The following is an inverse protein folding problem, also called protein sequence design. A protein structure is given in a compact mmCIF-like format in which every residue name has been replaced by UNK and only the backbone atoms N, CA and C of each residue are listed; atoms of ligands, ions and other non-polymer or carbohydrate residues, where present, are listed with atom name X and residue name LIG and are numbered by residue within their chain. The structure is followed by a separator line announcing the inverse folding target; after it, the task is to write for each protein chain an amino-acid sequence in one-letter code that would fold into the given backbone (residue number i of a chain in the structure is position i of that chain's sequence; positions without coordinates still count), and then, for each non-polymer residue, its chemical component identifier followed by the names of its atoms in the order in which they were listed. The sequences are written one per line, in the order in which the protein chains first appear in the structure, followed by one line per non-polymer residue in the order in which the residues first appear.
data_IF_734102741571
#
_entry.id   IF_734102741571
#
_cell.length_a   1.000
_cell.length_b   1.000
_cell.length_c   1.000
_cell.angle_alpha   90.00
_cell.angle_beta   90.00
_cell.angle_gamma   90.00
#
_symmetry.space_group_name_H-M   'P 1'
#
loop_
_entity.id
_entity.type
_entity.pdbx_description
1 polymer ?
#
# COMPACT_ATOMS: atom_id res chain seq x y z
N UNK A 1 -15.16 6.06 -16.57
CA UNK A 1 -15.23 4.68 -16.09
C UNK A 1 -14.06 4.58 -16.25
N UNK A 2 -12.72 4.47 -16.72
CA UNK A 2 -11.48 3.97 -16.55
C UNK A 2 -11.18 4.78 -15.17
N UNK A 3 -11.10 5.98 -14.65
CA UNK A 3 -10.94 6.35 -13.68
C UNK A 3 -11.41 5.27 -12.22
N UNK A 4 -12.59 5.74 -12.42
CA UNK A 4 -13.75 4.63 -11.90
C UNK A 4 -13.26 2.88 -11.10
N UNK A 5 -12.58 2.47 -12.23
CA UNK A 5 -12.41 0.98 -12.03
C UNK A 5 -10.72 1.28 -11.40
N UNK A 6 -10.06 1.66 -11.65
CA UNK A 6 -8.58 2.56 -10.98
C UNK A 6 -8.50 2.62 -9.75
N UNK A 7 -9.86 3.65 -9.40
CA UNK A 7 -9.82 3.89 -7.86
C UNK A 7 -10.22 2.92 -7.10
N UNK A 8 -11.33 2.22 -7.16
CA UNK A 8 -11.48 0.55 -7.05
C UNK A 8 -10.54 -0.36 -6.53
N UNK A 9 -9.83 -0.27 -7.77
CA UNK A 9 -8.38 -1.61 -7.52
C UNK A 9 -7.07 -1.53 -6.92
N UNK A 10 -6.89 0.43 -6.32
CA UNK A 10 -6.42 1.15 -5.63
C UNK A 10 -6.79 1.06 -4.48
N UNK A 11 -7.70 1.08 -3.81
CA UNK A 11 -8.82 0.87 -2.30
C UNK A 11 -8.51 -0.80 -2.05
N UNK A 12 -8.67 -1.37 -3.24
CA UNK A 12 -8.32 -2.89 -2.43
C UNK A 12 -7.24 -3.15 -2.48
N UNK A 13 -6.18 -2.69 -2.90
CA UNK A 13 -4.73 -2.88 -2.90
C UNK A 13 -4.21 -1.90 -1.42
N UNK A 14 -5.09 -1.08 -1.28
CA UNK A 14 -4.86 -0.91 0.18
C UNK A 14 -5.26 -1.05 1.43
N UNK A 15 -6.26 -2.10 0.94
CA UNK A 15 -7.23 -2.55 1.83
C UNK A 15 -6.57 -3.71 2.15
N UNK A 16 -5.83 -4.87 1.53
CA UNK A 16 -5.01 -5.71 1.64
C UNK A 16 -3.25 -5.39 2.01
N UNK A 17 -2.84 -4.20 2.07
CA UNK A 17 -1.67 -3.89 2.63
C UNK A 17 -2.13 -3.34 3.84
N UNK A 18 -2.79 -2.63 4.38
CA UNK A 18 -3.25 -2.39 5.63
C UNK A 18 -3.52 -3.29 6.22
N UNK A 19 -4.52 -3.78 6.45
CA UNK A 19 -4.74 -5.29 6.61
C UNK A 19 -4.02 -6.34 6.97
N UNK A 20 -3.02 -6.32 6.52
CA UNK A 20 -1.87 -7.03 7.04
C UNK A 20 -1.40 -7.17 8.27
N UNK A 21 -1.50 -8.13 9.05
CA UNK A 21 -0.52 -7.98 10.40
C UNK A 21 0.64 -8.72 10.50
N UNK A 22 1.99 -8.48 10.99
CA UNK A 22 2.75 -9.26 11.39
C UNK A 22 3.67 -8.66 12.28
N UNK A 23 4.44 -10.00 13.39
CA UNK A 23 5.58 -8.99 14.31
C UNK A 23 6.69 -10.08 14.14
N UNK A 24 7.83 -9.81 14.30
CA UNK A 24 8.88 -10.53 14.58
C UNK A 24 10.57 -9.89 14.48
N UNK A 25 11.03 -10.52 14.25
CA UNK A 25 12.52 -10.50 13.94
C UNK A 25 13.12 -10.82 12.18
N UNK A 26 13.78 -9.61 12.05
CA UNK A 26 14.16 -9.71 10.50
C UNK A 26 15.51 -10.49 10.17
N UNK A 27 15.19 -11.40 9.83
CA UNK A 27 16.43 -12.45 9.74
C UNK A 27 16.97 -12.42 7.90
N UNK A 28 16.24 -12.05 7.21
CA UNK A 28 16.82 -11.87 5.82
C UNK A 28 15.65 -11.05 5.01
N UNK A 29 16.14 -10.47 4.06
CA UNK A 29 15.68 -9.66 2.98
C UNK A 29 16.03 -9.57 1.62
N UNK A 30 15.19 -9.78 1.08
CA UNK A 30 15.25 -10.37 -0.25
C UNK A 30 14.83 -9.11 -1.53
N UNK A 31 14.97 -8.50 -2.13
CA UNK A 31 14.70 -7.87 -3.52
C UNK A 31 14.48 -8.79 -4.58
N UNK A 32 13.49 -8.96 -5.18
CA UNK A 32 13.07 -9.53 -6.26
C UNK A 32 12.60 -8.13 -7.78
N UNK A 33 13.96 -8.71 -8.63
CA UNK A 33 13.68 -7.89 -9.53
C UNK A 33 13.05 -8.28 -10.63
N UNK A 34 11.92 -7.21 -11.19
CA UNK A 34 10.82 -7.65 -12.42
C UNK A 34 9.82 -6.31 -12.80
N UNK A 35 8.80 -6.46 -13.17
CA UNK A 35 7.79 -5.70 -13.63
C UNK A 35 7.07 -5.02 -12.16
N UNK A 36 7.03 -6.00 -11.29
CA UNK A 36 6.32 -5.81 -9.83
C UNK A 36 7.87 -6.16 -8.84
N UNK A 37 8.55 -5.20 -8.88
CA UNK A 37 9.30 -4.58 -7.79
C UNK A 37 8.83 -4.91 -6.59
N UNK A 38 9.13 -6.40 -5.74
CA UNK A 38 8.71 -6.89 -4.57
C UNK A 38 9.93 -7.07 -3.67
N UNK A 39 9.09 -6.14 -2.67
CA UNK A 39 10.57 -6.33 -1.01
C UNK A 39 9.79 -7.11 -0.59
N UNK A 40 10.95 -8.26 -0.04
CA UNK A 40 10.11 -8.69 1.23
C UNK A 40 11.37 -8.97 2.29
N UNK A 41 10.84 -9.38 3.45
CA UNK A 41 11.61 -9.78 4.87
C UNK A 41 10.91 -10.78 4.78
N UNK A 42 12.04 -11.54 5.67
CA UNK A 42 11.97 -12.72 6.42
C UNK A 42 11.99 -13.14 7.93
N UNK A 43 10.48 -13.19 8.56
CA UNK A 43 10.80 -12.65 10.21
C UNK A 43 10.67 -14.43 10.66
N UNK A 44 11.41 -14.29 11.59
CA UNK A 44 11.45 -15.17 13.49
C UNK A 44 10.39 -14.22 14.28
N UNK A 45 9.58 -15.30 14.58
CA UNK A 45 8.54 -15.00 16.13
C UNK A 45 9.63 -14.50 16.83
N UNK A 46 9.75 -13.24 17.84
CA UNK A 46 10.03 -12.98 18.60
C UNK A 46 10.21 -13.72 19.71
N UNK A 47 9.08 -14.12 19.78
CA UNK A 47 8.95 -15.60 21.44
C UNK A 47 10.49 -16.26 21.35
N UNK A 48 10.61 -17.01 19.90
CA UNK A 48 12.17 -17.86 19.96
C UNK A 48 12.62 -16.87 20.39
N UNK A 49 13.43 -15.65 20.18
CA UNK A 49 14.44 -15.19 20.98
C UNK A 49 14.52 -15.08 22.72
N UNK A 50 13.43 -15.33 23.10
CA UNK A 50 12.91 -15.43 24.71
C UNK A 50 13.63 -16.52 25.32
N UNK A 51 13.80 -17.36 24.40
CA UNK A 51 14.27 -18.97 25.42
C UNK A 51 15.57 -19.00 25.44
N UNK A 52 16.63 -18.61 26.43
CA UNK A 52 18.04 -19.01 26.93
C UNK A 52 18.52 -19.76 25.76
N UNK A 53 19.57 -19.36 25.18
CA UNK A 53 20.17 -20.55 23.79
C UNK A 53 21.58 -19.86 24.33
N UNK A 54 22.68 -20.95 24.19
CA UNK A 54 23.64 -20.34 24.36
C UNK A 54 24.49 -19.85 22.68
N UNK A 55 24.65 -18.65 22.57
CA UNK A 55 24.60 -17.83 21.08
C UNK A 55 25.70 -18.65 20.20
N UNK A 56 26.40 -19.54 20.17
CA UNK A 56 26.41 -20.64 19.17
C UNK A 56 25.58 -20.71 18.85
N UNK A 57 24.23 -21.39 19.34
CA UNK A 57 22.83 -22.07 18.73
C UNK A 57 21.77 -21.14 17.81
N UNK A 58 21.92 -20.02 18.54
CA UNK A 58 20.60 -18.84 17.99
C UNK A 58 20.91 -18.86 16.45
N UNK A 59 22.07 -18.67 16.07
CA UNK A 59 21.64 -18.25 14.15
C UNK A 59 21.63 -19.98 14.36
N UNK A 60 22.04 -20.90 14.43
CA UNK A 60 21.70 -22.04 13.64
C UNK A 60 19.83 -22.22 14.04
N UNK A 61 19.43 -22.19 15.02
CA UNK A 61 18.28 -21.83 15.59
C UNK A 61 17.15 -21.00 14.61
N UNK A 62 17.72 -19.97 14.56
CA UNK A 62 16.56 -19.15 13.64
C UNK A 62 17.25 -19.67 12.37
N UNK A 63 18.01 -20.19 11.42
CA UNK A 63 18.00 -20.82 9.98
C UNK A 63 17.10 -21.80 10.35
N UNK A 64 16.71 -22.71 11.45
CA UNK A 64 15.67 -23.71 11.61
C UNK A 64 14.23 -23.29 11.70
N UNK A 65 14.21 -22.22 12.71
CA UNK A 65 13.01 -21.37 12.74
C UNK A 65 12.37 -21.27 11.56
N UNK A 66 10.87 -21.72 11.63
CA UNK A 66 9.65 -21.50 10.86
C UNK A 66 9.97 -19.84 10.23
N UNK A 67 10.20 -19.55 8.75
CA UNK A 67 10.75 -18.18 8.79
C UNK A 67 9.04 -17.46 7.73
N UNK A 68 8.67 -16.54 8.51
CA UNK A 68 7.40 -15.75 7.80
C UNK A 68 8.11 -14.94 6.74
N UNK A 69 7.49 -15.06 5.06
CA UNK A 69 8.01 -13.90 4.45
C UNK A 69 6.66 -12.63 4.03
N UNK A 70 7.33 -11.66 4.36
CA UNK A 70 6.66 -10.65 4.27
C UNK A 70 6.77 -9.50 3.42
N UNK A 71 6.00 -9.26 2.71
CA UNK A 71 6.12 -7.80 1.35
C UNK A 71 6.12 -6.28 2.36
N UNK A 72 6.56 -5.64 1.95
CA UNK A 72 6.95 -4.05 2.43
C UNK A 72 7.26 -3.30 1.53
N UNK A 73 7.34 -1.78 1.62
CA UNK A 73 7.45 -0.98 0.83
C UNK A 73 9.00 -0.74 0.61
N UNK A 74 9.20 0.05 -0.41
CA UNK A 74 10.58 0.11 -0.80
C UNK A 74 11.20 0.92 0.25
N UNK A 75 10.68 2.01 0.67
CA UNK A 75 11.38 2.58 1.77
C UNK A 75 12.28 1.70 3.20
N UNK A 76 10.58 1.20 3.67
CA UNK A 76 10.91 0.37 4.76
C UNK A 76 11.66 -0.88 4.54
N UNK A 77 11.97 -1.25 3.54
CA UNK A 77 13.22 -2.31 3.11
C UNK A 77 14.35 -1.86 3.11
N UNK A 78 14.72 -0.22 2.48
CA UNK A 78 15.80 0.34 2.17
C UNK A 78 16.61 0.79 3.96
N UNK A 79 15.39 0.67 5.13
CA UNK A 79 16.02 1.21 6.46
C UNK A 79 15.87 0.15 6.88
N UNK A 80 15.24 -1.03 7.07
CA UNK A 80 15.23 -2.26 7.72
C UNK A 80 16.43 -3.03 7.40
N UNK A 81 17.38 -3.26 8.83
CA UNK A 81 18.44 -4.08 8.77
C UNK A 81 18.01 -5.40 9.12
N UNK A 82 18.97 -6.46 9.28
CA UNK A 82 18.79 -7.68 9.83
C UNK A 82 18.58 -7.77 11.34
N UNK A 83 18.03 -8.76 12.29
CA UNK A 83 18.31 -9.17 13.51
C UNK A 83 17.37 -7.73 14.17
N UNK A 84 16.83 -6.69 12.99
CA UNK A 84 15.67 -5.95 13.76
C UNK A 84 14.63 -6.36 14.21
N UNK A 85 13.78 -5.63 15.13
CA UNK A 85 12.30 -5.91 15.48
C UNK A 85 11.72 -4.99 14.53
N UNK A 86 10.45 -5.66 13.57
CA UNK A 86 9.80 -5.37 12.93
C UNK A 86 8.93 -5.71 12.97
N UNK A 87 7.49 -4.85 13.53
CA UNK A 87 5.98 -4.71 13.38
C UNK A 87 4.95 -3.96 12.97
N UNK A 88 3.62 -4.58 12.64
CA UNK A 88 2.44 -3.60 12.05
C UNK A 88 1.43 -4.55 12.87
N UNK A 89 0.20 -3.49 13.40
CA UNK A 89 -1.11 -3.87 13.46
C UNK A 89 -1.87 -3.87 12.66
N UNK A 90 -2.77 -5.13 11.99
CA UNK A 90 -3.86 -4.82 11.57
C UNK A 90 -4.29 -3.19 11.27
N UNK A 91 -4.72 -2.83 9.99
CA UNK A 91 -5.05 -1.49 9.63
C UNK A 91 -4.58 -0.53 10.06
N UNK A 92 -3.02 -0.70 10.73
CA UNK A 92 -2.46 0.33 11.13
C UNK A 92 -1.54 1.31 9.62
N UNK A 93 -1.83 2.32 9.80
CA UNK A 93 -1.05 2.92 8.69
C UNK A 93 0.43 2.93 8.97
N UNK A 94 1.30 2.59 9.97
CA UNK A 94 2.56 2.74 10.14
C UNK A 94 2.69 0.92 10.84
N UNK A 95 4.39 0.89 10.09
CA UNK A 95 5.27 -0.39 10.03
C UNK A 95 6.25 0.20 10.84
N UNK A 96 6.35 -0.72 12.35
CA UNK A 96 7.70 -0.32 12.84
C UNK A 96 8.71 -1.07 13.00
N UNK A 97 9.80 -0.34 13.07
CA UNK A 97 11.30 -0.49 12.73
C UNK A 97 11.93 -0.66 14.36
N UNK A 98 11.85 -1.59 15.34
CA UNK A 98 12.16 -0.89 16.76
C UNK A 98 10.80 0.10 17.01
N UNK A 99 11.58 0.87 16.89
CA UNK A 99 11.32 2.36 18.04
C UNK A 99 10.92 3.19 17.22
N UNK A 100 11.26 3.12 15.72
CA UNK A 100 10.86 4.25 14.49
C UNK A 100 9.90 3.92 13.82
N UNK A 101 8.68 4.59 13.49
CA UNK A 101 7.54 4.29 12.73
C UNK A 101 7.74 4.59 10.93
N UNK A 102 7.16 3.87 9.86
CA UNK A 102 7.70 4.17 8.91
C UNK A 102 5.88 3.98 8.48
N UNK A 103 5.78 4.75 7.09
CA UNK A 103 4.20 5.00 6.59
C UNK A 103 4.47 3.20 6.04
N UNK A 104 3.05 2.72 6.01
CA UNK A 104 2.54 1.45 5.13
C UNK A 104 2.30 1.84 3.70
N UNK A 105 2.61 1.00 2.89
CA UNK A 105 2.61 1.21 1.43
C UNK A 105 1.06 1.54 1.10
N UNK A 106 -0.09 0.89 2.04
CA UNK A 106 -1.40 0.86 1.66
C UNK A 106 -1.83 1.96 1.98
N UNK A 107 -1.36 3.07 3.18
CA UNK A 107 -2.07 4.56 3.05
C UNK A 107 -1.68 5.73 1.39
N UNK A 108 -0.36 5.01 0.74
CA UNK A 108 -0.11 6.04 -1.01
C UNK A 108 -1.35 5.55 -1.45
N UNK A 109 -1.67 3.75 -1.45
CA UNK A 109 -2.76 3.47 -2.53
C UNK A 109 -4.51 4.01 -1.99
N UNK A 110 -4.55 4.46 -0.64
CA UNK A 110 -5.15 4.86 -0.28
C UNK A 110 -5.78 6.04 -0.93
N UNK A 111 -5.08 7.22 -0.60
CA UNK A 111 -4.62 8.21 -1.18
C UNK A 111 -4.94 8.43 -2.47
N UNK A 112 -4.07 7.33 -3.81
CA UNK A 112 -4.42 7.56 -4.57
C UNK A 112 -5.96 6.87 -5.28
N UNK A 113 -6.32 6.03 -4.39
CA UNK A 113 -7.45 5.26 -4.88
C UNK A 113 -8.72 6.64 -4.74
N UNK A 114 -8.52 7.15 -3.41
CA UNK A 114 -9.59 8.55 -3.14
C UNK A 114 -9.45 9.39 -4.09
N UNK A 115 -8.33 9.58 -4.63
CA UNK A 115 -8.16 10.98 -5.65
C UNK A 115 -8.99 10.28 -6.88
N UNK A 116 -8.59 9.60 -7.56
CA UNK A 116 -9.68 8.59 -9.11
C UNK A 116 -10.44 8.95 -8.55
N UNK A 117 -11.31 8.25 -7.85
CA UNK A 117 -13.00 7.94 -7.30
C UNK A 117 -13.40 9.73 -7.53
N UNK A 118 -12.99 10.31 -6.68
CA UNK A 118 -12.95 12.17 -6.44
C UNK A 118 -13.29 12.70 -8.00
N UNK A 119 -12.00 12.37 -9.08
CA UNK A 119 -12.24 12.76 -10.17
C UNK A 119 -13.12 12.25 -11.25
N UNK A 120 -13.03 10.93 -11.25
CA UNK A 120 -14.30 10.33 -11.53
C UNK A 120 -15.62 11.05 -10.94
N UNK A 121 -16.02 11.23 -10.16
CA UNK A 121 -17.31 11.81 -9.78
C UNK A 121 -17.68 13.42 -10.37
N UNK A 122 -16.28 14.31 -10.24
CA UNK A 122 -15.84 15.46 -10.89
C UNK A 122 -16.29 15.76 -12.57
N UNK A 123 -15.32 14.83 -13.18
CA UNK A 123 -15.65 14.44 -14.54
C UNK A 123 -17.20 14.13 -14.96
N UNK A 124 -18.02 13.20 -14.17
CA UNK A 124 -19.43 13.12 -14.27
C UNK A 124 -20.72 14.33 -14.29
N UNK A 125 -20.04 14.72 -13.45
CA UNK A 125 -21.04 15.98 -13.42
C UNK A 125 -20.50 17.20 -13.84
N UNK A 126 -19.31 17.37 -14.47
CA UNK A 126 -18.88 18.25 -15.75
C UNK A 126 -19.27 18.02 -17.13
N UNK A 127 -19.05 16.74 -17.26
CA UNK A 127 -20.13 16.50 -18.55
C UNK A 127 -21.42 16.62 -18.74
N UNK A 128 -22.31 16.30 -17.01
CA UNK A 128 -23.19 16.96 -17.37
C UNK A 128 -23.79 18.32 -17.94
N UNK A 129 -23.36 19.44 -18.12
CA UNK A 129 -23.80 20.49 -18.76
C UNK A 129 -24.51 20.68 -19.57
N UNK A 130 -25.75 21.05 -20.26
CA UNK A 130 -26.55 20.73 -20.93
C UNK A 130 -25.85 22.08 -21.83
N UNK A 131 -26.04 22.07 -23.60
CA UNK A 131 -25.45 22.48 -24.39
C UNK A 131 -25.66 23.45 -24.19
N UNK A 132 -25.60 24.76 -24.55
CA UNK A 132 -25.58 26.14 -24.40
C UNK A 132 -26.89 26.08 -25.93
N UNK A 133 -27.85 26.35 -25.30
CA UNK A 133 -29.40 26.66 -26.61
C UNK A 133 -28.91 27.02 -27.66
N UNK A 134 -29.05 26.72 -28.80
CA UNK A 134 -29.58 27.65 -29.79
C UNK A 134 -29.80 28.54 -29.84
N UNK A 135 -29.20 30.01 -29.45
CA UNK A 135 -29.70 30.97 -29.16
C UNK A 135 -29.61 31.87 -30.79
N UNK A 136 -30.86 31.80 -31.40
CA UNK A 136 -30.47 32.48 -32.52
C UNK A 136 -30.40 32.29 -33.69
N UNK A 137 -31.31 31.35 -34.49
CA UNK A 137 -32.06 31.43 -36.14
C UNK A 137 -33.42 32.51 -35.76
N UNK A 138 -32.81 33.85 -36.58
CA UNK A 138 -33.83 34.52 -37.31
C UNK A 138 -34.82 33.99 -37.71
N UNK A 139 -36.09 34.61 -37.70
CA UNK A 139 -36.94 35.04 -38.58
C UNK A 139 -38.24 35.82 -38.17
N UNK A 140 -38.03 36.89 -37.68
CA UNK A 140 -39.45 38.06 -38.49
C UNK A 140 -38.25 39.58 -38.92
N UNK A 141 -38.71 39.96 -40.30
CA UNK A 141 -40.30 39.70 -40.37
C UNK A 141 -40.38 39.93 -42.22
N UNK A 142 -41.63 39.50 -42.25
CA UNK A 142 -42.34 40.00 -43.54
C UNK A 142 -43.82 40.61 -43.06
N UNK A 143 -43.70 41.83 -43.15
CA UNK A 143 -45.06 42.72 -43.17
C UNK A 143 -45.27 42.86 -44.65
N UNK A 144 -46.24 42.89 -45.33
CA UNK A 144 -47.15 43.27 -46.89
C UNK A 144 -48.52 43.09 -46.32
#
# INVERSE_FOLDING_TARGET
MLALGLGVSLILSAWRSLGREFSGVVVEKRAEAGYSSSYWVYLVSSDFLKTPVAHESLVKKMTEAGRRRVGISRVVFGETRELQTISKAAFSPFIYLDEDRHLDLGVQWLFWGIISIAVSIFTFRSGQKPAPEEEESMEAPLAE
#
